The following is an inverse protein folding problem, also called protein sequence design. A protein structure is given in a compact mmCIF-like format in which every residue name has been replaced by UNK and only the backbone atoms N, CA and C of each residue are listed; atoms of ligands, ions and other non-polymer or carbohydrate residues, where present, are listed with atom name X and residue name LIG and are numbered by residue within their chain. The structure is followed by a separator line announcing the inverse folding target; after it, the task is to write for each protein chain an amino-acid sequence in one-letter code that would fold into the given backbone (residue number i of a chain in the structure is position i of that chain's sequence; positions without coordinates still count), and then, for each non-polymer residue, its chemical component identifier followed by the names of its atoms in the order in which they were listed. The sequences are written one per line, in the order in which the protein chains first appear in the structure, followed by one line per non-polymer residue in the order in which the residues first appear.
data_IF_367937964144
#
_entry.id   IF_367937964144
#
_cell.length_a   1.000
_cell.length_b   1.000
_cell.length_c   1.000
_cell.angle_alpha   90.00
_cell.angle_beta   90.00
_cell.angle_gamma   90.00
#
_symmetry.space_group_name_H-M   'P 1'
#
loop_
_entity.id
_entity.type
_entity.pdbx_description
1 polymer ?
#
# COMPACT_ATOMS: atom_id res chain seq x y z
N UNK A 1 -1.76 -13.64 14.03
CA UNK A 1 -0.36 -13.16 13.84
C UNK A 1 -0.50 -12.46 12.08
N UNK A 2 -1.08 -10.83 12.00
CA UNK A 2 -0.92 -10.22 11.07
C UNK A 2 0.53 -10.47 9.92
N UNK A 3 0.04 -11.22 8.30
CA UNK A 3 1.20 -11.19 7.99
C UNK A 3 1.03 -10.37 7.02
N UNK A 4 2.60 -9.70 6.90
CA UNK A 4 2.28 -8.17 6.21
C UNK A 4 3.45 -8.90 4.82
N UNK A 5 3.03 -8.84 3.95
CA UNK A 5 3.52 -9.66 2.70
C UNK A 5 4.60 -8.80 2.16
N UNK A 6 6.02 -8.86 2.02
CA UNK A 6 6.63 -8.11 1.05
C UNK A 6 7.16 -9.36 0.31
N UNK A 7 7.09 -9.24 -1.32
CA UNK A 7 6.79 -10.15 -2.29
C UNK A 7 6.60 -9.86 -4.01
N UNK A 8 5.85 -11.12 -4.66
CA UNK A 8 5.46 -10.20 -5.92
C UNK A 8 4.38 -9.97 -5.86
N UNK A 9 3.66 -9.83 -5.30
CA UNK A 9 2.23 -8.89 -4.97
C UNK A 9 1.92 -7.19 -5.09
N UNK A 10 3.42 -7.25 -4.17
CA UNK A 10 3.69 -5.69 -3.82
C UNK A 10 4.14 -5.17 -5.04
N UNK A 11 5.09 -5.48 -6.07
CA UNK A 11 5.69 -5.51 -7.36
C UNK A 11 4.85 -5.80 -8.09
N UNK A 12 3.81 -6.35 -8.10
CA UNK A 12 2.28 -6.26 -9.12
C UNK A 12 1.45 -5.15 -8.37
N UNK A 13 1.29 -4.51 -7.55
CA UNK A 13 0.88 -3.93 -7.08
C UNK A 13 1.43 -2.30 -7.77
N UNK A 14 2.76 -1.84 -7.01
CA UNK A 14 3.43 -0.89 -7.88
C UNK A 14 3.57 -0.72 -9.09
N UNK A 15 3.70 -1.65 -9.73
CA UNK A 15 3.22 -1.13 -11.34
C UNK A 15 2.34 -1.61 -11.84
N UNK A 16 0.54 -1.54 -11.20
CA UNK A 16 -0.35 -1.42 -11.42
C UNK A 16 -0.84 -0.19 -10.95
N UNK A 17 -0.50 0.53 -9.81
CA UNK A 17 -0.98 1.87 -9.58
C UNK A 17 0.69 2.62 -10.47
N UNK A 18 1.05 2.56 -11.19
CA UNK A 18 2.42 3.64 -11.75
C UNK A 18 1.54 3.24 -13.06
N UNK A 19 0.84 1.81 -13.81
CA UNK A 19 0.29 1.88 -15.23
C UNK A 19 -1.25 2.80 -14.66
N UNK A 20 -1.78 2.73 -13.82
CA UNK A 20 -3.34 3.24 -13.53
C UNK A 20 -3.26 4.66 -13.47
N UNK A 21 -1.95 5.38 -12.70
CA UNK A 21 -1.84 6.69 -12.54
C UNK A 21 -1.61 7.41 -13.77
N UNK A 22 -0.54 6.95 -14.71
CA UNK A 22 -0.51 7.05 -15.83
C UNK A 22 -1.38 7.36 -16.86
N UNK A 23 -2.04 6.47 -16.93
CA UNK A 23 -3.33 5.90 -18.16
C UNK A 23 -4.23 7.49 -17.42
N UNK A 24 -4.97 7.33 -16.28
CA UNK A 24 -5.62 8.29 -15.81
C UNK A 24 -5.61 9.73 -16.16
N UNK A 25 -3.61 9.97 -15.79
CA UNK A 25 -3.32 11.38 -16.02
C UNK A 25 -3.18 11.47 -17.68
N UNK A 26 -3.26 10.76 -18.60
CA UNK A 26 -2.89 10.74 -19.89
C UNK A 26 -4.18 10.96 -20.77
N UNK A 27 -5.11 10.26 -19.84
CA UNK A 27 -6.65 10.37 -20.51
C UNK A 27 -7.74 11.60 -20.12
N UNK A 28 -7.10 12.36 -19.12
CA UNK A 28 -7.58 13.56 -18.43
C UNK A 28 -8.85 12.95 -17.40
N UNK A 29 -9.18 11.67 -16.98
CA UNK A 29 -9.68 11.15 -16.17
C UNK A 29 -9.86 11.89 -14.93
N UNK A 30 -11.13 11.41 -14.45
CA UNK A 30 -11.04 11.88 -12.82
C UNK A 30 -10.81 11.01 -11.90
N UNK A 31 -8.95 10.93 -11.67
CA UNK A 31 -8.25 10.26 -10.75
C UNK A 31 -9.07 9.79 -9.69
N UNK A 32 -9.30 8.47 -9.48
CA UNK A 32 -9.99 7.63 -8.35
C UNK A 32 -9.03 8.31 -6.87
N UNK A 33 -8.15 8.80 -6.88
CA UNK A 33 -7.03 8.59 -5.41
C UNK A 33 -6.90 10.62 -5.35
N UNK A 34 -6.83 10.77 -3.80
CA UNK A 34 -6.76 12.08 -4.08
C UNK A 34 -5.30 12.87 -4.45
N UNK A 35 -5.52 13.69 -5.35
CA UNK A 35 -4.41 14.17 -6.00
C UNK A 35 -3.77 15.59 -5.06
N UNK A 36 -4.22 15.60 -4.11
CA UNK A 36 -3.70 16.56 -3.48
C UNK A 36 -2.38 15.65 -2.15
N UNK A 37 -1.29 16.47 -2.36
CA UNK A 37 -0.25 16.19 -1.43
C UNK A 37 -0.24 15.61 -0.11
N UNK A 38 -1.16 16.56 0.89
CA UNK A 38 -1.99 16.01 1.68
C UNK A 38 -2.68 14.93 2.19
N UNK A 39 -3.49 14.95 1.16
CA UNK A 39 -3.95 13.10 0.57
C UNK A 39 -2.93 12.05 0.87
N UNK A 40 -2.00 12.00 -0.57
CA UNK A 40 -1.56 10.67 -0.47
C UNK A 40 -0.35 10.85 1.37
N UNK A 41 -0.07 11.89 1.58
CA UNK A 41 0.59 11.96 3.04
C UNK A 41 -0.51 11.13 3.85
N UNK A 42 -1.70 11.68 3.95
CA UNK A 42 -2.44 10.57 4.75
C UNK A 42 -2.33 9.34 4.61
N UNK A 43 -2.45 8.84 3.88
CA UNK A 43 -2.28 7.24 3.12
C UNK A 43 -1.23 6.73 3.48
N UNK A 44 -0.14 7.49 2.73
CA UNK A 44 1.52 7.00 3.65
C UNK A 44 1.73 6.84 5.49
N UNK A 45 1.03 7.83 6.10
CA UNK A 45 1.11 7.91 7.24
C UNK A 45 0.39 6.88 8.34
N UNK A 46 -1.19 6.83 7.43
CA UNK A 46 -1.83 5.71 8.23
C UNK A 46 -1.05 4.57 7.58
N UNK A 47 -0.61 4.09 6.94
CA UNK A 47 -0.12 2.53 6.17
C UNK A 47 0.89 2.59 8.03
N UNK A 48 1.89 3.83 8.08
CA UNK A 48 2.77 3.46 8.63
C UNK A 48 2.66 3.43 10.45
N UNK A 49 1.62 4.39 10.63
CA UNK A 49 0.78 3.92 12.22
C UNK A 49 0.14 2.85 12.22
N UNK A 50 -0.54 2.14 10.97
CA UNK A 50 -0.32 0.39 11.35
C UNK A 50 0.61 0.03 11.33
N UNK A 51 1.54 -0.19 10.58
CA UNK A 51 2.68 -0.81 11.49
C UNK A 51 3.80 -0.66 13.01
N UNK A 52 3.74 0.54 13.29
CA UNK A 52 3.92 0.71 14.55
C UNK A 52 3.02 0.51 15.54
N UNK A 53 1.72 -0.01 15.28
CA UNK A 53 1.07 -0.14 16.05
C UNK A 53 0.42 -1.63 15.96
N UNK A 54 1.26 -2.22 14.95
CA UNK A 54 1.15 -3.95 15.01
C UNK A 54 2.77 -4.16 15.27
N UNK A 55 3.90 -3.60 14.96
CA UNK A 55 4.93 -3.78 15.82
C UNK A 55 5.53 -3.54 17.16
N UNK A 56 4.41 -2.63 17.90
CA UNK A 56 4.49 -2.57 19.32
C UNK A 56 3.16 -3.96 19.74
N UNK A 57 2.22 -4.13 19.24
CA UNK A 57 1.63 -5.22 19.73
C UNK A 57 2.42 -6.88 19.09
N UNK A 58 3.73 -6.42 19.37
CA UNK A 58 4.77 -7.99 18.67
C UNK A 58 3.37 -8.82 17.83
N UNK A 59 3.05 -8.57 17.04
CA UNK A 59 1.99 -9.34 15.99
C UNK A 59 2.17 -9.27 14.77
N UNK A 60 3.39 -8.63 14.29
CA UNK A 60 4.08 -8.50 13.17
C UNK A 60 4.93 -9.67 12.67
N UNK A 61 4.50 -10.76 12.05
CA UNK A 61 5.13 -12.08 11.14
C UNK A 61 5.42 -11.22 9.63
N UNK A 62 6.87 -10.78 9.48
CA UNK A 62 7.07 -11.00 7.83
C UNK A 62 6.90 -12.02 7.66
N UNK A 63 6.87 -12.84 6.68
CA UNK A 63 6.84 -14.20 5.97
C UNK A 63 5.47 -14.35 5.19
N UNK A 64 5.49 -15.38 4.63
CA UNK A 64 4.39 -15.93 4.26
C UNK A 64 3.67 -16.84 5.35
N UNK A 65 2.21 -16.84 5.75
CA UNK A 65 1.58 -17.62 6.81
C UNK A 65 1.82 -18.95 6.22
N UNK A 66 1.72 -19.87 6.92
CA UNK A 66 1.73 -21.46 7.00
C UNK A 66 0.56 -22.14 6.42
N UNK A 67 0.94 -22.64 5.12
CA UNK A 67 -0.04 -23.11 4.34
C UNK A 67 -0.85 -23.93 5.48
N UNK A 68 -2.17 -23.46 5.59
CA UNK A 68 -3.09 -24.59 6.19
C UNK A 68 -3.10 -25.60 4.97
#
# INVERSE_FOLDING_TARGET
MHYVYVGRNELVALVVGLVTGTLYSWLDLPIPAPNVTGGICAILFTYLGYLIVNAWRKSVSFGRPPAS
#
